data_IF_524310342763
#
_entry.id   IF_524310342763
#
_cell.length_a   1.000
_cell.length_b   1.000
_cell.length_c   1.000
_cell.angle_alpha   90.00
_cell.angle_beta   90.00
_cell.angle_gamma   90.00
#
_symmetry.space_group_name_H-M   'P 1'
#
loop_
_entity.id
_entity.type
_entity.pdbx_description
1 polymer ?
#
# COMPACT_ATOMS: atom_id res chain seq x y z
N UNK A 1 -60.75 35.11 -101.12
CA UNK A 1 -59.74 33.66 -100.54
C UNK A 1 -59.43 33.98 -99.06
N UNK A 2 -60.19 33.47 -98.05
CA UNK A 2 -59.90 33.57 -96.70
C UNK A 2 -58.46 32.67 -96.49
N UNK A 3 -57.72 33.60 -96.23
CA UNK A 3 -56.16 32.52 -95.83
C UNK A 3 -56.40 32.25 -94.33
N UNK A 4 -56.02 30.97 -93.98
CA UNK A 4 -56.41 30.25 -92.74
C UNK A 4 -55.14 30.38 -91.72
N UNK A 5 -55.52 31.54 -90.92
CA UNK A 5 -54.29 31.96 -90.30
C UNK A 5 -53.33 31.35 -89.12
N UNK A 6 -52.08 31.56 -88.66
CA UNK A 6 -50.94 30.36 -88.14
C UNK A 6 -51.75 29.49 -87.19
N UNK A 7 -51.97 28.49 -87.65
CA UNK A 7 -51.96 27.15 -86.45
C UNK A 7 -51.54 27.73 -85.40
N UNK A 8 -51.65 27.95 -84.04
CA UNK A 8 -51.46 28.30 -82.65
C UNK A 8 -50.73 26.43 -82.24
N UNK A 9 -49.85 26.14 -81.89
CA UNK A 9 -49.27 25.62 -81.22
C UNK A 9 -50.16 25.34 -79.94
N UNK A 10 -49.96 24.32 -79.52
CA UNK A 10 -51.14 24.17 -78.42
C UNK A 10 -50.86 24.83 -77.04
N UNK A 11 -52.30 25.36 -76.08
CA UNK A 11 -51.47 26.07 -75.22
C UNK A 11 -50.85 25.11 -74.17
N UNK A 12 -49.36 25.81 -73.88
CA UNK A 12 -48.70 25.25 -72.65
C UNK A 12 -49.81 25.73 -71.51
N UNK A 13 -49.95 23.88 -71.13
CA UNK A 13 -50.54 23.58 -69.71
C UNK A 13 -49.71 23.08 -68.69
N UNK A 14 -49.85 23.81 -67.87
CA UNK A 14 -48.80 23.90 -66.60
C UNK A 14 -49.27 22.70 -65.78
N UNK A 15 -50.40 22.07 -65.90
CA UNK A 15 -50.58 20.78 -65.14
C UNK A 15 -49.84 19.60 -65.72
N UNK A 16 -49.86 19.49 -67.10
CA UNK A 16 -49.28 18.60 -67.53
C UNK A 16 -47.88 18.64 -68.63
N UNK A 17 -47.58 19.52 -68.81
CA UNK A 17 -45.98 20.01 -69.30
C UNK A 17 -45.43 20.29 -68.27
N UNK A 18 -45.44 20.32 -67.35
CA UNK A 18 -44.29 20.35 -66.02
C UNK A 18 -43.20 20.26 -66.08
N UNK A 19 -41.91 21.18 -66.65
CA UNK A 19 -40.24 21.40 -66.57
C UNK A 19 -39.91 20.58 -65.82
N UNK A 20 -40.73 20.71 -64.16
CA UNK A 20 -39.79 20.56 -63.24
C UNK A 20 -39.85 18.80 -63.14
N UNK A 21 -41.14 18.06 -63.59
CA UNK A 21 -41.09 16.97 -62.92
C UNK A 21 -40.57 15.47 -64.21
N UNK A 22 -41.04 16.35 -65.97
CA UNK A 22 -40.26 15.38 -66.71
C UNK A 22 -39.56 17.00 -67.97
N UNK A 23 -38.28 17.53 -67.64
CA UNK A 23 -37.56 18.21 -68.68
C UNK A 23 -37.21 17.68 -69.92
N UNK A 24 -38.15 17.21 -70.55
CA UNK A 24 -37.88 16.29 -72.08
C UNK A 24 -38.08 17.79 -73.05
N UNK A 25 -36.96 17.45 -74.20
CA UNK A 25 -37.21 18.47 -74.87
C UNK A 25 -38.28 19.45 -76.16
N UNK A 26 -39.22 17.79 -75.75
CA UNK A 26 -40.73 18.37 -76.45
C UNK A 26 -41.16 19.40 -75.32
N UNK A 27 -41.20 19.17 -74.04
CA UNK A 27 -41.87 20.00 -73.22
C UNK A 27 -41.09 21.73 -73.26
N UNK A 28 -39.71 21.63 -73.16
CA UNK A 28 -38.52 22.50 -73.67
C UNK A 28 -39.54 23.43 -74.59
N UNK A 29 -39.14 22.81 -75.53
CA UNK A 29 -39.37 23.00 -77.08
C UNK A 29 -40.59 23.94 -76.55
N UNK A 30 -41.99 23.61 -76.31
CA UNK A 30 -42.92 23.76 -76.23
C UNK A 30 -43.61 24.88 -75.72
N UNK A 31 -42.49 24.99 -74.10
CA UNK A 31 -42.16 26.43 -73.51
C UNK A 31 -41.86 27.37 -74.32
N UNK A 32 -41.09 27.23 -74.81
CA UNK A 32 -40.07 28.49 -75.61
C UNK A 32 -41.39 28.93 -77.05
N UNK A 33 -41.96 28.11 -77.57
CA UNK A 33 -42.53 28.25 -78.37
C UNK A 33 -43.89 29.29 -78.19
N UNK A 34 -44.73 29.15 -76.71
CA UNK A 34 -45.09 29.64 -75.97
C UNK A 34 -45.11 31.07 -75.45
N UNK A 35 -43.39 31.09 -74.94
CA UNK A 35 -43.36 32.23 -74.91
C UNK A 35 -42.91 33.33 -75.67
N UNK A 36 -42.59 32.88 -76.95
CA UNK A 36 -42.16 33.86 -78.48
C UNK A 36 -43.71 34.70 -79.09
N UNK A 37 -43.68 35.77 -79.16
CA UNK A 37 -44.75 36.22 -79.78
C UNK A 37 -44.99 36.07 -81.04
N UNK A 38 -46.19 36.56 -81.57
CA UNK A 38 -46.57 35.82 -82.85
C UNK A 38 -45.98 36.22 -83.99
N UNK A 39 -45.04 37.98 -83.85
CA UNK A 39 -44.68 38.32 -84.61
C UNK A 39 -42.54 37.76 -85.68
N UNK A 40 -42.07 37.13 -84.21
CA UNK A 40 -41.31 36.55 -84.13
C UNK A 40 -41.17 34.76 -83.98
N UNK A 41 -42.23 34.24 -84.35
CA UNK A 41 -42.79 32.78 -84.95
C UNK A 41 -42.14 32.63 -85.89
N UNK A 42 -41.49 33.29 -87.07
CA UNK A 42 -41.33 32.93 -88.38
C UNK A 42 -39.82 32.75 -88.03
N UNK A 43 -39.25 33.65 -87.48
CA UNK A 43 -38.24 34.03 -87.46
C UNK A 43 -37.14 32.35 -87.18
N UNK A 44 -37.87 31.89 -86.02
CA UNK A 44 -37.77 30.78 -85.37
C UNK A 44 -37.80 29.28 -86.08
N UNK A 45 -38.52 29.80 -87.61
CA UNK A 45 -39.10 28.34 -88.26
C UNK A 45 -37.71 27.33 -88.38
N UNK A 46 -36.09 28.00 -88.25
CA UNK A 46 -35.45 26.85 -87.72
C UNK A 46 -35.50 25.82 -86.70
N UNK A 47 -35.83 24.74 -87.01
CA UNK A 47 -35.99 23.67 -86.07
C UNK A 47 -34.81 23.64 -85.24
N UNK A 48 -33.52 24.01 -85.63
CA UNK A 48 -31.97 23.56 -85.18
C UNK A 48 -31.97 25.01 -83.88
N UNK A 49 -32.82 26.35 -84.22
CA UNK A 49 -32.11 26.67 -83.25
C UNK A 49 -33.17 26.59 -81.85
N UNK A 50 -34.40 25.80 -81.79
CA UNK A 50 -35.38 26.19 -80.97
C UNK A 50 -34.75 24.88 -80.38
N UNK A 51 -34.37 23.93 -81.31
CA UNK A 51 -33.51 22.32 -80.77
C UNK A 51 -32.31 22.64 -79.87
N UNK A 52 -31.75 23.37 -79.97
CA UNK A 52 -30.14 23.91 -79.38
C UNK A 52 -30.72 24.69 -78.04
N UNK A 53 -31.58 25.57 -78.02
CA UNK A 53 -32.41 25.96 -76.71
C UNK A 53 -32.77 25.07 -75.90
N UNK A 54 -33.79 24.52 -76.33
CA UNK A 54 -34.73 23.42 -76.03
C UNK A 54 -33.80 22.26 -75.03
N UNK A 55 -32.31 21.99 -75.88
CA UNK A 55 -31.45 21.08 -74.89
C UNK A 55 -30.89 21.48 -74.32
N UNK A 56 -30.27 22.63 -74.32
CA UNK A 56 -29.78 23.83 -73.44
C UNK A 56 -30.61 23.88 -71.82
N UNK A 57 -31.48 24.33 -72.28
CA UNK A 57 -33.00 24.20 -71.28
C UNK A 57 -32.20 23.06 -69.91
N UNK A 58 -32.92 21.71 -71.37
CA UNK A 58 -32.98 20.78 -70.11
C UNK A 58 -31.79 20.23 -69.83
N UNK A 59 -30.63 20.57 -69.92
CA UNK A 59 -29.41 20.16 -69.12
C UNK A 59 -29.23 21.23 -68.10
N UNK A 60 -29.46 22.28 -68.33
CA UNK A 60 -29.87 23.32 -66.91
C UNK A 60 -30.04 22.75 -65.80
N UNK A 61 -31.57 22.31 -66.49
CA UNK A 61 -32.06 22.22 -65.30
C UNK A 61 -31.84 20.98 -64.58
N UNK A 62 -30.95 19.68 -65.83
CA UNK A 62 -31.06 18.39 -64.91
C UNK A 62 -29.80 18.80 -64.15
N UNK A 63 -28.81 19.80 -64.18
CA UNK A 63 -27.55 19.93 -63.48
C UNK A 63 -28.10 20.77 -62.36
N UNK A 64 -29.15 21.85 -62.83
CA UNK A 64 -29.51 22.41 -61.43
C UNK A 64 -30.26 21.64 -60.32
N UNK A 65 -31.42 20.23 -60.85
CA UNK A 65 -31.76 19.54 -59.67
C UNK A 65 -30.30 18.54 -58.90
N UNK A 66 -29.44 18.20 -59.61
CA UNK A 66 -28.31 17.54 -59.01
C UNK A 66 -27.49 18.70 -58.26
N UNK A 67 -27.54 19.09 -58.23
CA UNK A 67 -27.01 20.19 -57.25
C UNK A 67 -27.19 20.33 -56.32
N UNK A 68 -28.86 20.74 -56.74
CA UNK A 68 -29.81 20.80 -54.98
C UNK A 68 -29.51 19.60 -54.24
N UNK A 69 -29.87 18.49 -55.15
CA UNK A 69 -29.62 17.11 -54.36
C UNK A 69 -28.59 16.90 -53.62
N UNK A 70 -27.29 17.09 -54.19
CA UNK A 70 -26.26 16.85 -53.19
C UNK A 70 -25.79 17.90 -52.13
N UNK A 71 -26.42 18.72 -52.04
CA UNK A 71 -26.30 19.95 -51.34
C UNK A 71 -27.12 19.36 -49.76
N UNK A 72 -28.79 19.51 -50.51
CA UNK A 72 -29.35 18.69 -49.41
C UNK A 72 -28.99 17.55 -48.82
N UNK A 73 -28.42 16.52 -49.80
CA UNK A 73 -27.18 15.32 -48.59
C UNK A 73 -25.90 16.12 -48.19
N UNK A 74 -25.95 16.98 -48.30
CA UNK A 74 -24.75 17.48 -47.58
C UNK A 74 -25.14 18.08 -46.63
N UNK A 75 -25.86 18.50 -46.57
CA UNK A 75 -26.74 19.65 -45.25
C UNK A 75 -27.53 18.40 -44.16
N UNK A 76 -28.30 17.66 -44.55
CA UNK A 76 -28.43 16.68 -43.65
C UNK A 76 -27.55 15.75 -43.15
N UNK A 77 -26.66 15.33 -43.94
CA UNK A 77 -25.16 15.02 -43.26
C UNK A 77 -24.40 15.68 -42.05
N UNK A 78 -24.18 17.09 -42.32
CA UNK A 78 -23.77 18.08 -41.58
C UNK A 78 -24.40 18.34 -40.18
N UNK A 79 -26.05 17.88 -40.60
CA UNK A 79 -26.73 18.27 -39.32
C UNK A 79 -26.59 17.34 -38.47
N UNK A 80 -26.47 15.74 -39.38
CA UNK A 80 -26.28 14.63 -38.09
C UNK A 80 -24.87 14.34 -37.37
N UNK A 81 -23.68 15.17 -38.03
CA UNK A 81 -22.44 15.00 -37.47
C UNK A 81 -21.91 16.11 -36.40
N UNK A 82 -23.03 17.33 -36.51
CA UNK A 82 -23.36 17.98 -35.54
C UNK A 82 -23.93 17.45 -34.29
N UNK A 83 -24.94 16.85 -34.40
CA UNK A 83 -25.45 16.00 -33.37
C UNK A 83 -24.36 15.07 -32.45
N UNK A 84 -24.12 14.36 -33.86
CA UNK A 84 -23.21 13.46 -32.90
C UNK A 84 -22.39 14.11 -32.07
N UNK A 85 -21.04 15.67 -32.44
CA UNK A 85 -20.61 15.99 -31.41
C UNK A 85 -20.91 16.68 -30.67
N UNK A 86 -22.10 17.39 -30.99
CA UNK A 86 -22.76 17.84 -29.43
C UNK A 86 -23.36 16.35 -28.11
N UNK A 87 -23.65 15.29 -28.56
CA UNK A 87 -23.64 13.87 -28.39
C UNK A 87 -21.83 13.88 -27.21
N UNK A 88 -20.95 13.59 -28.03
CA UNK A 88 -19.69 13.65 -27.69
C UNK A 88 -19.58 14.84 -26.97
N UNK A 89 -19.40 16.27 -27.16
CA UNK A 89 -18.99 17.09 -26.02
C UNK A 89 -19.69 17.22 -24.88
N UNK A 90 -20.84 16.29 -24.88
CA UNK A 90 -21.81 16.36 -23.44
C UNK A 90 -21.28 14.89 -22.46
N UNK A 91 -20.72 13.90 -23.16
CA UNK A 91 -20.19 13.13 -22.78
C UNK A 91 -18.70 13.62 -22.25
N UNK A 92 -17.90 14.46 -22.69
CA UNK A 92 -16.81 14.90 -22.92
C UNK A 92 -16.75 15.97 -21.59
N UNK A 93 -17.80 16.51 -20.96
CA UNK A 93 -18.05 17.68 -20.12
C UNK A 93 -18.38 16.79 -18.82
N UNK A 94 -18.86 15.75 -19.02
CA UNK A 94 -19.59 14.48 -17.66
C UNK A 94 -18.22 13.88 -17.36
N UNK A 95 -17.50 13.77 -18.08
CA UNK A 95 -16.50 13.10 -17.74
C UNK A 95 -15.56 14.23 -16.90
N UNK A 96 -15.46 15.36 -17.68
CA UNK A 96 -14.93 16.40 -16.47
C UNK A 96 -15.14 16.88 -15.28
N UNK A 97 -16.43 16.68 -15.09
CA UNK A 97 -16.96 16.28 -13.70
C UNK A 97 -16.79 16.15 -12.94
N UNK A 98 -16.41 14.56 -13.38
CA UNK A 98 -16.26 13.16 -12.73
C UNK A 98 -14.88 13.22 -12.03
N UNK A 99 -14.09 14.02 -13.28
CA UNK A 99 -12.69 14.05 -12.60
C UNK A 99 -12.39 15.23 -11.87
N UNK A 100 -12.88 16.20 -11.92
CA UNK A 100 -13.00 17.27 -11.07
C UNK A 100 -13.78 17.11 -9.45
N UNK A 101 -14.32 16.41 -9.29
CA UNK A 101 -14.67 15.34 -8.00
C UNK A 101 -13.82 14.55 -7.82
N UNK A 102 -13.29 13.77 -8.35
CA UNK A 102 -11.99 12.55 -8.38
C UNK A 102 -11.12 13.67 -7.36
N UNK A 103 -10.78 14.76 -7.72
CA UNK A 103 -9.73 15.89 -7.58
C UNK A 103 -9.88 16.56 -6.27
N UNK A 104 -11.15 16.85 -5.62
CA UNK A 104 -11.98 17.26 -4.16
C UNK A 104 -11.17 16.34 -3.65
N UNK A 105 -12.16 14.64 -4.00
CA UNK A 105 -12.18 13.65 -3.11
C UNK A 105 -10.30 13.29 -2.84
N UNK A 106 -9.51 13.33 -4.03
CA UNK A 106 -8.08 13.37 -3.60
C UNK A 106 -7.84 14.27 -2.53
N UNK A 107 -7.91 15.49 -2.95
CA UNK A 107 -7.59 16.78 -1.65
C UNK A 107 -8.15 16.42 -0.64
N UNK A 108 -9.36 16.26 0.00
CA UNK A 108 -9.80 15.57 0.86
C UNK A 108 -8.85 14.27 1.80
N UNK A 109 -8.18 13.23 0.70
CA UNK A 109 -7.95 12.32 1.13
C UNK A 109 -6.62 12.27 1.85
N UNK A 110 -5.62 13.66 1.02
CA UNK A 110 -4.50 13.74 1.46
C UNK A 110 -3.98 14.24 2.42
N UNK A 111 -4.88 15.59 3.05
CA UNK A 111 -5.35 16.20 4.44
C UNK A 111 -5.47 15.13 5.28
N UNK A 112 -6.52 14.37 5.35
CA UNK A 112 -7.02 13.14 6.59
C UNK A 112 -5.72 12.06 6.27
N UNK A 113 -5.04 11.90 5.72
CA UNK A 113 -3.51 10.66 5.83
C UNK A 113 -2.52 11.62 5.92
N UNK A 114 -2.52 12.63 5.87
CA UNK A 114 -1.23 14.07 6.65
C UNK A 114 -1.61 14.23 7.85
N UNK A 115 -3.03 14.47 8.28
CA UNK A 115 -3.70 14.54 10.08
C UNK A 115 -3.14 12.86 10.52
N UNK A 116 -3.08 11.85 9.98
CA UNK A 116 -3.09 10.43 10.43
C UNK A 116 -1.71 10.08 10.57
N UNK A 117 -0.64 10.67 9.57
CA UNK A 117 0.65 10.30 9.80
C UNK A 117 1.37 11.33 10.65
N UNK A 118 1.02 12.92 11.02
CA UNK A 118 1.37 13.34 12.22
C UNK A 118 0.79 12.62 13.42
N UNK A 119 -0.25 12.21 13.54
CA UNK A 119 -0.62 11.77 14.97
C UNK A 119 -0.06 10.38 15.25
N UNK A 120 0.31 9.52 14.15
CA UNK A 120 1.48 8.46 14.35
C UNK A 120 2.24 8.66 14.32
N UNK A 121 3.24 9.48 14.25
CA UNK A 121 4.57 10.38 14.09
C UNK A 121 4.71 10.65 15.82
N UNK A 122 3.60 11.25 16.20
CA UNK A 122 3.67 11.44 17.50
C UNK A 122 3.48 10.69 18.32
N UNK A 123 2.61 9.99 18.40
CA UNK A 123 2.65 8.65 19.17
C UNK A 123 4.05 8.16 19.16
N UNK A 124 4.46 7.64 18.00
CA UNK A 124 5.98 7.00 17.86
C UNK A 124 6.79 7.73 18.82
N UNK A 125 6.80 9.31 18.32
CA UNK A 125 8.02 9.62 19.40
C UNK A 125 7.69 9.89 20.75
N UNK A 126 6.88 9.46 21.43
CA UNK A 126 6.41 9.66 22.77
C UNK A 126 6.49 8.03 23.43
N UNK A 127 6.38 6.85 22.56
CA UNK A 127 7.00 5.45 22.61
C UNK A 127 8.14 5.46 22.99
N UNK A 128 9.14 6.23 22.16
CA UNK A 128 10.69 6.06 21.90
C UNK A 128 10.97 6.61 23.39
N UNK A 129 10.41 7.89 23.47
CA UNK A 129 10.86 8.34 24.58
C UNK A 129 10.71 7.73 26.08
N UNK A 130 9.35 7.11 26.06
CA UNK A 130 9.06 6.03 27.24
C UNK A 130 9.76 5.11 27.12
N UNK A 131 10.08 3.93 26.54
CA UNK A 131 11.08 3.08 26.18
C UNK A 131 12.66 3.67 26.76
N UNK A 132 12.84 4.75 26.34
CA UNK A 132 14.12 5.52 26.74
C UNK A 132 14.37 5.68 28.08
N UNK A 133 12.87 6.10 28.57
CA UNK A 133 13.05 6.40 29.76
C UNK A 133 13.16 4.97 30.79
N UNK A 134 11.98 3.71 30.54
CA UNK A 134 12.38 2.72 30.77
C UNK A 134 13.55 2.12 31.18
N UNK A 135 14.32 2.24 29.77
CA UNK A 135 15.79 1.60 30.02
C UNK A 135 16.93 2.13 30.92
N UNK A 136 16.38 3.68 30.84
CA UNK A 136 17.62 4.18 31.84
C UNK A 136 17.04 3.83 33.37
N UNK A 137 15.77 3.52 33.43
CA UNK A 137 15.28 3.11 34.61
C UNK A 137 16.04 1.68 34.94
N UNK A 138 15.85 0.78 34.03
CA UNK A 138 15.93 -0.71 34.22
C UNK A 138 17.41 -0.55 34.20
N UNK A 139 18.66 0.12 33.94
CA UNK A 139 20.00 0.69 34.24
C UNK A 139 20.39 0.47 35.39
N UNK A 140 19.88 2.05 35.41
CA UNK A 140 19.64 2.54 36.99
C UNK A 140 19.75 1.27 38.19
N UNK A 141 18.10 0.41 38.10
CA UNK A 141 17.99 -0.63 39.51
C UNK A 141 19.25 -1.40 39.03
N UNK A 142 20.03 -2.32 37.75
CA UNK A 142 20.99 -2.86 37.48
C UNK A 142 22.22 -2.50 38.33
N UNK A 143 22.51 -1.09 38.41
CA UNK A 143 23.80 -0.45 38.88
C UNK A 143 23.29 -0.35 40.03
N UNK A 144 22.24 -0.42 41.08
CA UNK A 144 21.78 -0.37 42.44
C UNK A 144 22.41 -2.27 42.63
N UNK A 145 21.79 -2.97 42.07
CA UNK A 145 22.09 -4.64 42.30
C UNK A 145 23.09 -4.88 42.55
N UNK A 146 23.68 -4.66 41.50
CA UNK A 146 25.36 -4.70 41.09
C UNK A 146 26.42 -4.09 41.92
N UNK A 147 26.30 -2.74 43.22
CA UNK A 147 26.32 -1.75 44.02
C UNK A 147 25.96 -2.92 45.24
N UNK A 148 25.00 -3.55 45.64
CA UNK A 148 24.51 -3.87 46.67
C UNK A 148 25.36 -5.46 46.51
N UNK A 149 25.49 -6.30 45.63
CA UNK A 149 26.39 -7.31 45.40
C UNK A 149 27.29 -7.14 45.95
N UNK A 150 28.04 -6.37 45.23
CA UNK A 150 29.71 -6.31 45.94
C UNK A 150 29.61 -5.51 47.11
N UNK A 151 28.83 -4.76 47.80
CA UNK A 151 29.06 -4.49 48.72
C UNK A 151 28.73 -5.88 49.86
N UNK A 152 27.59 -6.43 49.95
CA UNK A 152 27.89 -8.23 50.28
C UNK A 152 28.86 -8.84 50.20
N UNK A 153 29.49 -8.98 48.78
CA UNK A 153 31.18 -9.31 48.77
C UNK A 153 32.11 -9.01 49.53
N UNK A 154 32.16 -7.73 49.71
CA UNK A 154 33.21 -6.75 50.30
C UNK A 154 32.71 -7.42 51.83
N UNK A 155 31.63 -6.70 52.67
CA UNK A 155 31.05 -7.71 53.89
C UNK A 155 31.90 -9.02 53.80
N UNK A 156 31.63 -10.26 53.20
CA UNK A 156 32.10 -11.33 53.29
C UNK A 156 33.41 -11.42 53.34
N UNK A 157 33.89 -10.68 52.55
CA UNK A 157 35.87 -10.90 52.56
C UNK A 157 36.39 -9.80 53.87
N UNK A 158 35.56 -9.52 54.49
CA UNK A 158 35.91 -8.91 56.15
C UNK A 158 35.67 -10.02 57.04
N UNK A 159 34.70 -10.78 56.61
CA UNK A 159 33.56 -11.33 57.70
C UNK A 159 34.78 -12.19 58.26
N UNK A 160 34.31 -12.80 59.82
CA UNK A 160 35.14 -13.60 60.09
C UNK A 160 35.08 -15.31 60.10
N UNK A 161 34.11 -15.26 59.36
CA UNK A 161 33.70 -16.68 58.51
C UNK A 161 34.77 -16.86 57.60
N UNK A 162 34.74 -15.56 56.68
CA UNK A 162 35.48 -16.36 55.87
C UNK A 162 37.20 -16.11 56.44
N UNK A 163 37.41 -15.85 57.04
CA UNK A 163 38.70 -15.90 57.91
C UNK A 163 38.97 -17.07 58.40
N UNK A 164 37.83 -17.96 59.10
CA UNK A 164 38.20 -19.05 59.29
C UNK A 164 38.13 -19.79 58.25
N UNK A 165 37.17 -19.83 57.37
CA UNK A 165 37.30 -20.15 55.99
C UNK A 165 38.85 -20.46 55.49
N UNK A 166 39.72 -18.98 55.48
CA UNK A 166 41.04 -19.17 55.19
C UNK A 166 42.38 -19.57 55.73
N UNK A 167 41.76 -19.31 57.27
CA UNK A 167 42.53 -20.83 57.80
C UNK A 167 42.16 -21.93 58.06
N UNK A 168 41.19 -22.51 57.85
CA UNK A 168 40.78 -23.76 57.60
C UNK A 168 41.89 -25.04 56.29
N UNK A 169 41.97 -23.75 55.44
CA UNK A 169 41.87 -24.22 54.35
C UNK A 169 44.02 -23.69 53.94
N UNK A 170 44.43 -22.75 54.62
CA UNK A 170 45.79 -22.51 54.83
C UNK A 170 45.90 -23.67 55.49
N UNK A 171 45.77 -23.65 57.07
CA UNK A 171 46.03 -25.22 57.89
C UNK A 171 45.97 -26.64 56.78
N UNK A 172 45.12 -26.81 56.11
CA UNK A 172 45.08 -28.14 54.79
C UNK A 172 46.16 -27.80 54.18
N UNK A 173 46.23 -26.98 53.69
CA UNK A 173 47.92 -27.01 52.70
C UNK A 173 49.19 -26.86 53.57
N UNK A 174 49.47 -26.21 54.26
CA UNK A 174 50.15 -26.43 55.73
C UNK A 174 50.61 -27.77 56.03
N UNK A 175 50.12 -28.59 56.54
CA UNK A 175 50.02 -30.41 56.53
C UNK A 175 50.38 -30.62 55.30
N UNK A 176 49.40 -30.68 54.46
CA UNK A 176 49.94 -31.44 52.90
C UNK A 176 51.45 -31.25 52.70
N UNK A 177 52.12 -29.59 52.88
CA UNK A 177 53.16 -29.25 52.62
C UNK A 177 54.27 -30.12 53.33
N UNK A 178 54.16 -29.81 54.86
CA UNK A 178 54.90 -30.32 55.86
C UNK A 178 54.48 -32.18 55.66
N UNK A 179 53.94 -32.81 55.00
CA UNK A 179 54.33 -34.24 55.12
C UNK A 179 54.47 -34.61 54.41
N UNK A 180 54.33 -33.82 53.24
CA UNK A 180 55.03 -33.93 51.91
C UNK A 180 56.59 -33.48 51.94
N UNK A 181 57.51 -32.87 52.58
CA UNK A 181 58.19 -32.92 52.90
C UNK A 181 59.09 -33.87 53.88
N UNK A 182 58.66 -33.78 55.03
CA UNK A 182 58.95 -34.96 56.13
C UNK A 182 59.35 -35.88 55.29
N UNK A 183 58.12 -36.84 54.28
CA UNK A 183 58.32 -37.76 53.63
C UNK A 183 59.39 -37.94 52.57
N UNK A 184 59.50 -36.33 52.01
CA UNK A 184 60.62 -36.76 51.19
C UNK A 184 62.51 -36.73 51.95
N UNK A 185 62.41 -36.09 53.44
CA UNK A 185 63.46 -36.55 54.02
C UNK A 185 63.94 -38.12 54.50
N UNK A 186 62.84 -38.24 54.73
CA UNK A 186 62.61 -40.04 55.07
C UNK A 186 63.34 -40.46 53.76
N UNK A 187 62.90 -40.42 52.80
CA UNK A 187 63.38 -40.65 51.24
C UNK A 187 64.90 -40.67 50.74
N UNK A 188 65.13 -39.43 51.68
CA UNK A 188 66.90 -39.88 51.77
C UNK A 188 67.30 -40.11 52.79
N UNK A 189 67.04 -41.09 53.90
CA UNK A 189 67.85 -41.47 54.84
C UNK A 189 67.69 -41.00 56.41
N UNK A 190 66.40 -40.04 56.10
CA UNK A 190 66.46 -39.34 57.66
C UNK A 190 65.20 -40.01 58.54
N UNK A 191 65.56 -40.70 59.68
CA UNK A 191 65.20 -41.06 60.71
C UNK A 191 64.84 -40.26 62.24
N UNK A 192 63.60 -40.58 61.99
CA UNK A 192 62.85 -39.65 63.31
C UNK A 192 63.96 -40.09 65.02
N UNK A 193 64.54 -41.26 65.07
CA UNK A 193 65.83 -41.21 65.96
C UNK A 193 67.02 -40.35 65.87
N UNK A 194 67.18 -39.75 65.23
CA UNK A 194 68.09 -38.85 64.87
C UNK A 194 68.22 -37.33 65.43
N UNK A 195 66.98 -37.16 66.17
CA UNK A 195 66.69 -35.94 66.68
C UNK A 195 65.74 -36.07 67.80
N UNK A 196 65.80 -34.78 68.62
CA UNK A 196 65.46 -34.53 70.04
C UNK A 196 63.60 -34.85 70.02
N UNK A 197 63.22 -35.14 71.22
CA UNK A 197 61.67 -35.49 71.62
C UNK A 197 60.83 -34.45 70.98
N UNK A 198 61.37 -33.14 71.34
CA UNK A 198 60.73 -31.89 70.10
C UNK A 198 59.88 -32.05 68.71
N UNK A 199 60.42 -32.88 67.90
CA UNK A 199 59.58 -32.82 66.75
C UNK A 199 58.48 -34.08 66.88
N UNK A 200 58.69 -35.36 67.59
CA UNK A 200 57.17 -36.13 67.88
C UNK A 200 56.00 -35.00 68.36
N UNK A 201 56.66 -34.43 69.67
CA UNK A 201 55.73 -34.01 70.58
C UNK A 201 55.12 -32.54 69.51
N UNK A 202 55.63 -31.96 67.95
CA UNK A 202 55.34 -31.06 67.35
C UNK A 202 54.64 -31.99 66.08
N UNK A 203 54.51 -33.10 65.84
CA UNK A 203 53.81 -34.16 65.16
C UNK A 203 52.38 -34.04 65.62
N UNK A 204 52.23 -34.54 67.25
CA UNK A 204 50.82 -34.71 67.61
C UNK A 204 50.68 -33.45 68.12
N UNK A 205 51.18 -32.36 68.13
CA UNK A 205 50.63 -31.28 68.24
C UNK A 205 49.57 -30.80 66.96
N UNK A 206 49.91 -30.79 65.88
CA UNK A 206 49.85 -30.81 64.62
C UNK A 206 48.22 -31.83 64.43
N UNK A 207 48.51 -32.64 64.50
CA UNK A 207 47.35 -33.24 64.46
C UNK A 207 46.41 -32.92 65.34
N UNK A 208 46.60 -33.21 66.64
CA UNK A 208 45.52 -32.20 67.27
C UNK A 208 44.98 -30.91 67.34
N UNK A 209 45.71 -30.31 66.80
CA UNK A 209 45.49 -28.54 66.27
C UNK A 209 44.14 -28.17 65.65
N UNK A 210 43.85 -29.48 64.76
CA UNK A 210 42.73 -29.49 63.70
C UNK A 210 41.59 -29.70 63.87
N UNK A 211 41.32 -30.30 64.49
CA UNK A 211 40.10 -30.84 65.24
C UNK A 211 38.89 -30.00 65.98
N UNK A 212 39.98 -29.16 66.80
CA UNK A 212 39.45 -28.35 67.43
C UNK A 212 37.65 -26.70 66.88
N UNK A 213 38.16 -26.77 65.65
CA UNK A 213 37.25 -26.10 65.36
C UNK A 213 35.71 -25.88 64.86
N UNK A 214 35.66 -27.28 64.52
CA UNK A 214 34.31 -28.23 64.09
C UNK A 214 32.86 -27.63 65.24
N UNK A 215 32.94 -27.33 65.98
CA UNK A 215 32.12 -27.48 67.25
C UNK A 215 31.18 -26.35 67.48
N UNK A 216 31.39 -25.11 66.77
CA UNK A 216 30.18 -23.93 67.18
C UNK A 216 29.41 -23.41 66.14
N UNK A 217 28.20 -24.26 65.01
CA UNK A 217 27.24 -23.43 64.47
C UNK A 217 25.69 -24.32 64.25
N UNK A 218 25.54 -25.18 65.53
CA UNK A 218 24.43 -25.65 65.51
C UNK A 218 23.40 -25.09 66.36
N UNK A 219 22.85 -23.94 66.30
CA UNK A 219 21.74 -23.09 66.74
C UNK A 219 21.27 -22.14 66.12
N UNK A 220 20.02 -22.33 64.97
CA UNK A 220 18.72 -21.15 64.95
C UNK A 220 17.46 -23.12 64.29
N UNK A 221 17.11 -23.22 65.20
CA UNK A 221 15.25 -23.91 64.72
C UNK A 221 15.04 -24.16 63.50
N UNK A 222 14.96 -25.11 63.62
CA UNK A 222 13.30 -25.61 62.60
C UNK A 222 12.30 -25.47 63.35
N UNK A 223 11.34 -24.86 62.79
CA UNK A 223 9.65 -24.86 62.66
C UNK A 223 9.11 -25.74 61.48
N UNK A 224 9.10 -27.26 61.46
CA UNK A 224 8.05 -27.54 60.47
C UNK A 224 6.86 -28.01 61.14
N UNK A 225 5.39 -28.07 60.92
CA UNK A 225 4.52 -27.77 60.76
C UNK A 225 3.63 -28.26 59.92
N UNK A 226 3.79 -29.38 59.40
CA UNK A 226 3.26 -30.24 59.14
C UNK A 226 1.88 -30.55 57.35
N UNK A 227 2.26 -30.69 56.65
CA UNK A 227 1.20 -30.76 54.94
C UNK A 227 0.13 -31.90 56.10
N UNK A 228 -1.57 -31.90 55.94
CA UNK A 228 -2.29 -33.05 56.17
C UNK A 228 -2.91 -33.33 54.83
N UNK A 229 -3.13 -34.25 54.57
CA UNK A 229 -3.58 -34.71 53.08
C UNK A 229 -5.01 -35.49 54.00
N UNK A 230 -6.12 -35.05 52.63
CA UNK A 230 -7.55 -36.21 52.26
C UNK A 230 -8.56 -36.06 53.65
N UNK A 231 -9.28 -35.82 53.12
CA UNK A 231 -11.29 -36.28 52.86
C UNK A 231 -11.98 -36.06 52.24
N UNK A 232 -12.50 -36.41 51.40
CA UNK A 232 -13.79 -36.93 50.68
C UNK A 232 -14.82 -35.95 49.83
N UNK A 233 -14.51 -36.76 48.71
CA UNK A 233 -15.93 -36.78 47.97
C UNK A 233 -16.48 -35.77 47.66
N UNK A 234 -17.04 -34.97 46.64
CA UNK A 234 -17.98 -34.94 46.04
C UNK A 234 -17.83 -34.51 44.11
N UNK A 235 -18.72 -35.39 43.26
CA UNK A 235 -18.49 -35.47 41.90
C UNK A 235 -20.12 -34.73 42.01
N UNK A 236 -20.32 -33.36 41.01
CA UNK A 236 -21.39 -33.74 39.67
C UNK A 236 -21.07 -33.39 38.66
N UNK A 237 -21.11 -33.77 37.52
CA UNK A 237 -21.50 -33.90 36.22
C UNK A 237 -21.66 -32.24 35.72
N UNK A 238 -20.63 -32.85 34.56
CA UNK A 238 -20.50 -32.01 32.86
C UNK A 238 -22.14 -31.61 32.52
N UNK A 239 -22.33 -30.88 31.13
CA UNK A 239 -21.59 -30.53 30.11
C UNK A 239 -21.15 -29.59 29.79
N UNK A 240 -20.02 -29.63 28.26
CA UNK A 240 -19.72 -28.92 27.09
C UNK A 240 -19.99 -27.62 26.68
N UNK A 241 -19.30 -27.55 25.28
CA UNK A 241 -19.13 -26.60 24.38
C UNK A 241 -19.83 -28.07 23.40
#
# INVERSE_FOLDING_TARGET
MRGKGPERVLPFDFSKDSLVDSPTGVVSTRLICNMVSDRDLPVLKGAEAVGHFAANLTSAMAWGGEVIRRLTRAHRTGKANRKKFDEAMGRHAEMVARLEELEVLRAQDEVVAATQRKELEADLAAEKEARAAEKRALRAELERSNARAERVKEDFLKSLEFDSLLAKKAWGYFKDGFWGCLAQFRSNGYSEEEHPASFLNLQQALENLGDDEDAEDEEEEQEEGEVGDETEANIPNSPKP
#
